data_IF_037173276226
#
_entry.id   IF_037173276226
#
_cell.length_a   1.000
_cell.length_b   1.000
_cell.length_c   1.000
_cell.angle_alpha   90.00
_cell.angle_beta   90.00
_cell.angle_gamma   90.00
#
_symmetry.space_group_name_H-M   'P 1'
#
loop_
_entity.id
_entity.type
_entity.pdbx_description
1 polymer ?
#
# COMPACT_ATOMS: atom_id res chain seq x y z
N UNK A 1 -59.04 21.57 -29.83
CA UNK A 1 -59.03 23.23 -30.11
C UNK A 1 -57.95 22.96 -30.51
N UNK A 2 -56.48 23.25 -29.33
CA UNK A 2 -55.17 23.43 -29.58
C UNK A 2 -54.67 22.30 -31.05
N UNK A 3 -55.38 21.56 -30.96
CA UNK A 3 -54.56 20.82 -33.38
C UNK A 3 -55.04 22.05 -34.19
N UNK A 4 -56.53 21.90 -34.27
CA UNK A 4 -56.86 23.39 -35.06
C UNK A 4 -55.80 24.64 -35.21
N UNK A 5 -55.90 24.87 -33.82
CA UNK A 5 -54.59 26.19 -34.46
C UNK A 5 -53.70 26.51 -34.91
N UNK A 6 -53.23 25.44 -34.33
CA UNK A 6 -51.60 24.86 -34.96
C UNK A 6 -51.88 24.71 -36.65
N UNK A 7 -52.73 24.25 -36.81
CA UNK A 7 -53.04 23.87 -38.33
C UNK A 7 -52.94 25.09 -38.94
N UNK A 8 -53.89 25.94 -38.78
CA UNK A 8 -54.83 27.28 -38.66
C UNK A 8 -53.47 28.38 -38.93
N UNK A 9 -51.96 27.82 -37.79
CA UNK A 9 -51.46 28.74 -37.89
C UNK A 9 -49.55 27.88 -38.95
N UNK A 10 -50.13 27.34 -39.98
CA UNK A 10 -49.34 26.26 -40.88
C UNK A 10 -47.87 25.54 -39.74
N UNK A 11 -48.28 25.68 -38.24
CA UNK A 11 -47.38 24.33 -37.83
C UNK A 11 -48.25 23.10 -37.97
N UNK A 12 -47.12 21.91 -38.23
CA UNK A 12 -47.90 20.68 -38.31
C UNK A 12 -47.81 20.17 -36.40
N UNK A 13 -48.89 19.54 -36.23
CA UNK A 13 -49.46 19.34 -34.89
C UNK A 13 -48.15 18.34 -34.33
N UNK A 14 -47.64 17.34 -35.26
CA UNK A 14 -46.70 16.05 -35.31
C UNK A 14 -45.40 16.71 -34.86
N UNK A 15 -45.32 17.57 -35.39
CA UNK A 15 -43.91 18.47 -35.09
C UNK A 15 -43.68 18.94 -33.90
N UNK A 16 -44.60 19.83 -33.38
CA UNK A 16 -45.04 20.01 -32.02
C UNK A 16 -44.87 19.40 -30.66
N UNK A 17 -45.58 18.27 -31.27
CA UNK A 17 -45.55 17.01 -30.15
C UNK A 17 -44.46 15.92 -30.54
N UNK A 18 -43.76 15.93 -31.04
CA UNK A 18 -41.91 15.63 -31.78
C UNK A 18 -41.21 16.08 -30.41
N UNK A 19 -41.45 17.74 -30.95
CA UNK A 19 -40.34 18.53 -29.76
C UNK A 19 -40.55 18.66 -28.48
N UNK A 20 -42.04 18.83 -28.52
CA UNK A 20 -42.68 18.44 -26.82
C UNK A 20 -41.85 17.17 -26.49
N UNK A 21 -41.59 16.31 -26.73
CA UNK A 21 -41.14 14.85 -26.48
C UNK A 21 -39.71 14.93 -26.32
N UNK A 22 -39.38 15.31 -27.18
CA UNK A 22 -37.64 15.82 -27.30
C UNK A 22 -37.15 16.49 -26.06
N UNK A 23 -37.78 17.51 -25.62
CA UNK A 23 -37.62 18.63 -24.38
C UNK A 23 -37.77 17.42 -23.60
N UNK A 24 -38.94 16.82 -23.11
CA UNK A 24 -39.23 16.41 -22.15
C UNK A 24 -38.77 15.33 -22.07
N UNK A 25 -37.94 14.58 -22.74
CA UNK A 25 -37.01 13.30 -22.59
C UNK A 25 -35.12 13.61 -22.22
N UNK A 26 -34.57 15.26 -22.86
CA UNK A 26 -33.80 16.09 -22.62
C UNK A 26 -33.53 16.89 -21.22
N UNK A 27 -35.18 16.89 -21.08
CA UNK A 27 -35.23 17.07 -19.17
C UNK A 27 -34.81 16.25 -18.63
N UNK A 28 -35.47 14.65 -18.35
CA UNK A 28 -34.80 13.55 -17.70
C UNK A 28 -33.97 13.03 -17.96
N UNK A 29 -33.16 13.10 -19.00
CA UNK A 29 -31.43 12.82 -19.28
C UNK A 29 -30.74 13.72 -18.41
N UNK A 30 -31.25 15.01 -18.55
CA UNK A 30 -30.54 16.11 -17.83
C UNK A 30 -30.79 15.87 -16.31
N UNK A 31 -31.57 15.36 -15.86
CA UNK A 31 -31.99 15.20 -14.36
C UNK A 31 -31.35 14.06 -14.07
N UNK A 32 -31.79 12.88 -14.32
CA UNK A 32 -31.01 11.19 -14.40
C UNK A 32 -29.79 11.99 -14.03
N UNK A 33 -28.94 12.69 -15.24
CA UNK A 33 -27.54 12.48 -15.59
C UNK A 33 -26.94 13.77 -14.00
N UNK A 34 -27.79 14.20 -13.35
CA UNK A 34 -27.75 15.37 -12.66
C UNK A 34 -27.69 14.35 -11.02
N UNK A 35 -28.17 13.68 -11.21
CA UNK A 35 -28.75 12.87 -9.99
C UNK A 35 -27.67 11.76 -9.87
N UNK A 36 -27.03 11.01 -10.65
CA UNK A 36 -26.18 9.67 -11.23
C UNK A 36 -24.65 10.49 -10.44
N UNK A 37 -24.39 12.40 -11.36
CA UNK A 37 -23.39 13.15 -11.05
C UNK A 37 -23.29 13.55 -9.09
N UNK A 38 -24.44 13.64 -8.74
CA UNK A 38 -24.53 14.00 -7.51
C UNK A 38 -24.08 12.71 -6.71
N UNK A 39 -24.56 11.55 -7.24
CA UNK A 39 -24.14 10.40 -6.38
C UNK A 39 -22.44 10.37 -6.26
N UNK A 40 -21.72 10.51 -7.18
CA UNK A 40 -20.84 10.01 -7.50
C UNK A 40 -19.94 11.51 -7.05
N UNK A 41 -20.05 12.61 -7.10
CA UNK A 41 -19.87 13.68 -5.41
C UNK A 41 -19.55 13.69 -4.25
N UNK A 42 -20.57 12.67 -4.17
CA UNK A 42 -20.84 12.10 -2.86
C UNK A 42 -20.48 11.28 -2.13
N UNK A 43 -19.32 10.65 -3.19
CA UNK A 43 -18.43 9.21 -2.69
C UNK A 43 -17.49 9.68 -2.16
N UNK A 44 -17.53 8.77 -1.05
CA UNK A 44 -16.20 8.71 0.06
C UNK A 44 -14.71 8.70 -0.50
N UNK A 45 -13.90 9.09 0.17
CA UNK A 45 -12.32 8.32 0.02
C UNK A 45 -12.19 6.87 0.08
N UNK A 46 -13.02 6.41 1.29
CA UNK A 46 -12.68 4.88 1.46
C UNK A 46 -13.42 4.01 0.55
N UNK A 47 -14.72 4.49 -0.11
CA UNK A 47 -15.09 3.76 -1.00
C UNK A 47 -14.77 3.69 -2.52
N UNK A 48 -13.77 4.80 -2.98
CA UNK A 48 -13.06 4.35 -3.78
C UNK A 48 -11.50 4.53 -3.90
N UNK A 49 -11.03 4.25 -2.54
CA UNK A 49 -9.72 3.39 -2.12
C UNK A 49 -10.00 2.44 -2.34
N UNK A 50 -11.52 1.50 -1.66
CA UNK A 50 -11.08 0.02 -2.14
C UNK A 50 -11.73 -0.38 -3.70
N UNK A 51 -12.36 0.91 -4.30
CA UNK A 51 -12.22 0.13 -6.08
C UNK A 51 -10.99 0.63 -6.95
N UNK A 52 -10.28 1.20 -6.45
CA UNK A 52 -8.59 1.43 -6.23
C UNK A 52 -8.30 -0.22 -6.06
N UNK A 53 -7.81 -0.32 -4.97
CA UNK A 53 -7.62 -1.62 -4.19
C UNK A 53 -7.91 -2.74 -5.38
N UNK A 54 -9.59 -2.99 -5.59
CA UNK A 54 -9.82 -3.99 -6.42
C UNK A 54 -9.08 -4.62 -7.84
N UNK A 55 -9.09 -3.29 -8.45
CA UNK A 55 -8.82 -2.84 -9.55
C UNK A 55 -7.13 -3.16 -9.79
N UNK A 56 -6.40 -3.01 -8.57
CA UNK A 56 -5.10 -2.95 -8.70
C UNK A 56 -4.31 -4.15 -8.23
N UNK A 57 -5.22 -4.95 -7.22
CA UNK A 57 -5.13 -5.99 -6.61
C UNK A 57 -4.08 -7.18 -7.34
N UNK A 58 -4.25 -7.77 -8.49
CA UNK A 58 -3.38 -8.55 -9.50
C UNK A 58 -1.95 -8.09 -9.55
N UNK A 59 -1.76 -6.63 -9.93
CA UNK A 59 -0.48 -6.13 -10.23
C UNK A 59 0.33 -6.11 -8.93
N UNK A 60 -0.55 -6.34 -7.70
CA UNK A 60 0.59 -5.92 -6.31
C UNK A 60 1.05 -6.93 -5.57
N UNK A 61 1.95 -7.57 -5.08
CA UNK A 61 2.15 -8.69 -4.35
C UNK A 61 1.79 -8.39 -2.75
N UNK A 62 1.63 -9.64 -1.91
CA UNK A 62 0.97 -9.28 -0.66
C UNK A 62 1.33 -7.92 0.45
N UNK A 63 2.31 -8.15 0.69
CA UNK A 63 3.17 -7.25 0.74
C UNK A 63 2.57 -5.71 0.68
N UNK A 64 2.51 -5.32 -0.66
CA UNK A 64 1.57 -3.85 -0.89
C UNK A 64 0.64 -3.49 -0.10
N UNK A 65 -0.16 -4.81 -1.25
CA UNK A 65 -1.76 -5.09 -0.75
C UNK A 65 -2.22 -4.39 0.88
N UNK A 66 -0.76 -5.51 1.58
CA UNK A 66 -1.12 -5.39 2.99
C UNK A 66 -1.18 -3.99 3.74
N UNK A 67 0.14 -3.28 2.76
CA UNK A 67 0.29 -1.91 3.44
C UNK A 67 -0.59 -0.71 3.03
N UNK A 68 -1.77 -1.09 2.37
CA UNK A 68 -2.95 -0.56 1.62
C UNK A 68 -3.49 -0.65 2.65
N UNK A 69 -4.36 -1.56 3.18
CA UNK A 69 -5.35 -2.23 4.31
C UNK A 69 -4.43 -1.38 5.68
N UNK A 70 -3.09 -1.84 5.99
CA UNK A 70 -2.91 -0.86 6.90
C UNK A 70 -2.62 0.47 7.42
N UNK A 71 -2.80 1.01 6.33
CA UNK A 71 -2.77 2.24 5.90
C UNK A 71 -4.17 3.06 5.90
N UNK A 72 -5.08 2.41 6.05
CA UNK A 72 -6.61 2.83 5.99
C UNK A 72 -7.16 2.44 6.79
N UNK A 73 -7.20 1.44 7.73
CA UNK A 73 -7.80 0.89 8.59
C UNK A 73 -7.82 1.95 9.87
N UNK A 74 -9.54 1.61 10.39
CA UNK A 74 -10.08 2.50 11.02
C UNK A 74 -9.72 2.31 12.74
N UNK A 75 -8.91 1.07 12.92
CA UNK A 75 -8.04 0.95 14.70
C UNK A 75 -9.49 0.37 15.56
N UNK A 76 -8.86 0.79 16.66
CA UNK A 76 -9.99 0.02 17.65
C UNK A 76 -10.11 -1.26 17.93
N UNK A 77 -9.74 -2.33 17.15
CA UNK A 77 -9.71 -3.86 17.25
C UNK A 77 -8.45 -4.19 18.66
N UNK A 78 -8.61 -4.89 19.50
CA UNK A 78 -7.23 -5.81 19.95
C UNK A 78 -6.57 -6.19 19.42
N UNK A 79 -5.64 -5.78 20.08
CA UNK A 79 -3.96 -6.29 19.22
C UNK A 79 -3.84 -7.95 19.60
N UNK A 80 -3.78 -8.57 18.13
CA UNK A 80 -3.27 -9.63 17.75
C UNK A 80 -1.96 -10.45 18.34
N UNK A 81 -1.33 -9.26 18.78
CA UNK A 81 0.35 -9.62 19.42
C UNK A 81 -0.04 -10.49 20.68
N UNK A 82 1.03 -11.33 20.68
CA UNK A 82 1.30 -11.70 21.88
C UNK A 82 1.48 -10.93 23.25
N UNK A 83 0.75 -11.39 24.23
CA UNK A 83 0.89 -10.29 25.28
C UNK A 83 0.43 -9.19 25.23
N UNK A 84 0.09 -8.47 24.44
CA UNK A 84 -1.07 -7.28 24.18
C UNK A 84 -2.37 -7.53 23.97
N UNK A 85 -2.60 -8.71 24.24
CA UNK A 85 -4.47 -8.54 24.16
C UNK A 85 -5.12 -7.21 24.89
N UNK A 86 -4.54 -6.66 25.68
CA UNK A 86 -5.32 -5.02 26.44
C UNK A 86 -5.32 -4.10 25.57
N UNK A 87 -3.97 -4.18 24.41
CA UNK A 87 -4.09 -2.70 23.89
C UNK A 87 -4.91 -2.81 22.44
N UNK A 88 -5.40 -1.85 22.36
CA UNK A 88 -6.00 -1.33 20.85
C UNK A 88 -5.01 -1.47 20.11
N UNK A 89 -5.39 -1.83 18.67
CA UNK A 89 -5.11 -1.15 17.37
C UNK A 89 -4.92 0.02 17.19
N UNK A 90 -4.42 0.98 16.50
CA UNK A 90 -4.01 2.36 15.96
C UNK A 90 -4.93 2.30 14.96
N UNK A 91 -5.72 3.67 14.50
CA UNK A 91 -5.89 3.88 13.40
C UNK A 91 -4.50 3.83 12.38
N UNK A 92 -5.01 3.72 10.97
CA UNK A 92 -3.64 3.75 9.83
C UNK A 92 -3.84 4.97 9.84
N UNK A 93 -2.46 5.58 9.00
CA UNK A 93 -2.66 7.11 8.71
C UNK A 93 -4.05 7.87 7.86
N UNK A 94 -4.14 7.23 7.05
CA UNK A 94 -5.00 7.41 6.11
C UNK A 94 -6.80 7.35 6.91
N UNK A 95 -6.61 6.68 7.99
CA UNK A 95 -8.06 6.55 8.76
C UNK A 95 -9.24 7.84 8.84
N UNK A 96 -8.31 8.64 9.18
CA UNK A 96 -9.15 10.29 9.66
C UNK A 96 -9.61 10.24 7.50
N UNK A 97 -8.73 10.51 6.57
CA UNK A 97 -9.05 10.72 5.24
C UNK A 97 -10.22 9.72 4.57
N UNK A 98 -10.89 8.71 5.12
CA UNK A 98 -11.66 7.72 4.45
C UNK A 98 -12.98 7.83 4.35
N UNK A 99 -14.01 8.61 5.68
CA UNK A 99 -14.99 9.20 5.61
C UNK A 99 -14.99 10.64 4.73
N UNK A 100 -14.34 11.34 4.23
CA UNK A 100 -14.45 12.57 3.58
C UNK A 100 -14.54 12.47 1.98
N UNK A 101 -15.69 13.26 1.72
CA UNK A 101 -15.64 12.83 0.43
C UNK A 101 -14.57 13.04 -0.78
N UNK A 102 -14.47 12.78 -2.01
CA UNK A 102 -12.94 12.46 -2.40
C UNK A 102 -12.85 14.08 -2.73
N UNK A 103 -14.04 14.52 -3.41
CA UNK A 103 -13.75 16.36 -3.89
C UNK A 103 -13.44 17.45 -2.92
N UNK A 104 -13.42 16.76 -1.53
CA UNK A 104 -12.80 17.65 -0.53
C UNK A 104 -11.51 17.17 -0.11
N UNK A 105 -10.88 16.47 -0.53
CA UNK A 105 -9.97 16.37 -0.16
C UNK A 105 -8.66 16.82 -1.17
N UNK A 106 -8.80 18.27 -0.48
CA UNK A 106 -8.09 19.21 -1.44
C UNK A 106 -6.27 19.11 -0.52
N UNK A 107 -5.73 20.48 -1.60
CA UNK A 107 -4.40 20.98 -1.20
C UNK A 107 -4.36 20.93 0.46
N UNK A 108 -5.17 21.85 1.04
CA UNK A 108 -5.08 22.34 2.54
C UNK A 108 -5.51 21.17 3.25
N UNK A 109 -6.37 20.52 3.35
CA UNK A 109 -6.69 19.06 3.61
C UNK A 109 -5.35 18.00 4.16
N UNK A 110 -4.86 17.77 3.00
CA UNK A 110 -3.40 16.75 2.77
C UNK A 110 -2.04 17.39 3.70
N UNK A 111 -1.61 19.01 3.53
CA UNK A 111 -0.97 19.47 4.03
C UNK A 111 -1.20 19.41 5.85
N UNK A 112 -2.42 19.81 6.04
CA UNK A 112 -2.74 19.37 7.50
C UNK A 112 -2.60 18.18 7.95
N UNK A 113 -3.16 17.25 7.52
CA UNK A 113 -2.98 15.58 7.74
C UNK A 113 -1.67 15.49 7.75
N UNK A 114 -0.41 15.60 6.57
CA UNK A 114 0.97 15.64 6.47
C UNK A 114 1.34 15.88 7.99
N UNK A 115 1.17 17.67 8.45
CA UNK A 115 1.53 17.95 9.18
C UNK A 115 1.60 17.63 10.62
N UNK A 116 0.47 16.98 10.74
CA UNK A 116 -0.01 15.84 12.08
C UNK A 116 0.31 14.67 12.38
N UNK A 117 0.22 13.68 10.84
CA UNK A 117 1.06 12.65 11.17
C UNK A 117 2.78 12.36 11.11
N UNK A 118 2.50 13.56 10.47
CA UNK A 118 4.73 13.70 10.31
C UNK A 118 5.34 14.18 11.59
N UNK A 119 4.65 14.78 12.46
CA UNK A 119 4.61 14.66 14.05
C UNK A 119 4.87 13.27 14.68
N UNK A 120 3.97 12.74 15.23
CA UNK A 120 3.61 11.67 15.61
C UNK A 120 4.19 9.96 14.99
N UNK A 121 4.41 10.05 13.48
CA UNK A 121 4.23 8.77 13.05
C UNK A 121 5.26 9.28 11.52
N UNK A 122 6.17 9.82 11.56
CA UNK A 122 6.63 10.19 10.13
C UNK A 122 7.32 8.88 9.48
N UNK A 123 7.58 7.62 10.02
CA UNK A 123 8.06 6.69 8.79
C UNK A 123 6.68 6.02 8.22
N UNK A 124 5.92 5.98 9.06
CA UNK A 124 4.61 5.26 8.87
C UNK A 124 3.80 6.58 7.64
N UNK A 125 3.95 7.64 8.12
CA UNK A 125 3.20 8.71 7.52
C UNK A 125 3.36 8.86 5.91
N UNK A 126 4.79 8.95 5.97
CA UNK A 126 5.98 8.68 4.51
C UNK A 126 5.37 7.78 3.70
N UNK A 127 5.14 6.63 4.03
CA UNK A 127 4.40 5.49 3.24
C UNK A 127 3.01 5.53 2.70
N UNK A 128 2.14 6.19 3.73
CA UNK A 128 0.77 6.50 3.72
C UNK A 128 0.86 7.48 2.60
N UNK A 129 1.81 8.66 2.49
CA UNK A 129 2.20 9.77 1.39
C UNK A 129 2.00 8.96 0.28
N UNK A 130 3.02 8.09 0.18
CA UNK A 130 3.51 7.74 -1.18
C UNK A 130 1.85 6.96 -1.99
N UNK A 131 1.06 6.59 -0.99
CA UNK A 131 0.35 5.52 -1.59
C UNK A 131 -0.80 6.35 -1.57
N UNK A 132 -1.37 7.19 -0.73
CA UNK A 132 -2.27 8.51 -1.42
C UNK A 132 -1.87 9.01 -2.88
N UNK A 133 -0.70 9.07 -2.98
CA UNK A 133 -0.20 9.98 -4.24
C UNK A 133 -0.33 9.32 -5.51
N UNK A 134 -0.11 8.27 -5.46
CA UNK A 134 -0.53 7.05 -6.31
C UNK A 134 -2.07 7.16 -6.85
N UNK A 135 -2.68 6.77 -5.12
CA UNK A 135 -4.07 6.85 -5.81
C UNK A 135 -4.75 7.98 -6.09
N UNK A 136 -4.66 9.12 -6.14
CA UNK A 136 -5.03 10.39 -6.38
C UNK A 136 -4.83 10.33 -7.75
N UNK A 137 -3.64 10.17 -8.64
CA UNK A 137 -3.06 10.33 -9.46
C UNK A 137 -3.38 8.81 -10.61
N UNK A 138 -4.17 8.02 -9.79
CA UNK A 138 -5.18 6.82 -10.51
C UNK A 138 -6.65 7.45 -10.88
N UNK A 139 -6.57 8.11 -9.46
CA UNK A 139 -8.69 8.69 -9.58
C UNK A 139 -8.60 9.62 -10.76
N UNK A 140 -7.87 10.56 -11.15
CA UNK A 140 -6.98 11.49 -12.31
C UNK A 140 -7.01 10.95 -13.52
N UNK A 141 -7.11 9.84 -13.54
CA UNK A 141 -7.15 8.91 -15.03
C UNK A 141 -8.10 7.89 -14.98
N UNK A 142 -9.36 7.77 -13.72
CA UNK A 142 -10.81 7.51 -14.26
C UNK A 142 -11.47 8.54 -14.68
N UNK A 143 -12.52 8.03 -15.93
CA UNK A 143 -13.48 9.37 -16.29
C UNK A 143 -14.37 8.98 -15.23
N UNK A 144 -14.65 8.20 -14.37
CA UNK A 144 -15.85 8.77 -13.60
C UNK A 144 -15.20 9.93 -12.21
N UNK A 145 -13.91 9.94 -11.70
CA UNK A 145 -13.21 10.48 -10.38
C UNK A 145 -12.70 11.15 -10.95
N UNK A 146 -12.03 11.98 -12.23
CA UNK A 146 -11.04 12.76 -12.39
C UNK A 146 -11.72 14.22 -12.47
N UNK A 147 -13.05 13.97 -12.74
CA UNK A 147 -13.74 15.76 -12.57
C UNK A 147 -13.82 15.97 -11.28
N UNK A 148 -13.91 14.78 -9.82
CA UNK A 148 -13.58 15.47 -8.90
C UNK A 148 -12.06 16.03 -8.29
N UNK A 149 -11.45 15.87 -8.49
CA UNK A 149 -10.37 16.30 -8.05
C UNK A 149 -9.70 17.65 -8.59
N UNK A 150 -8.56 17.87 -8.06
CA UNK A 150 -8.08 19.65 -9.00
C UNK A 150 -7.03 19.09 -9.77
N UNK A 151 -6.71 19.57 -11.24
CA UNK A 151 -6.04 19.34 -12.55
C UNK A 151 -4.64 19.04 -11.79
N UNK A 152 -4.27 20.07 -10.17
CA UNK A 152 -3.07 19.27 -10.33
C UNK A 152 -3.18 18.12 -8.62
N UNK A 153 -2.25 17.17 -8.91
CA UNK A 153 -1.92 16.08 -7.92
C UNK A 153 -2.62 16.80 -6.40
N UNK A 154 -3.47 16.97 -5.55
CA UNK A 154 -3.16 17.97 -3.98
C UNK A 154 -2.17 16.89 -3.80
N UNK A 155 -1.72 15.85 -3.57
CA UNK A 155 -0.82 15.20 -2.64
C UNK A 155 1.03 15.90 -2.66
N UNK A 156 0.85 16.01 -4.67
CA UNK A 156 2.08 16.49 -4.81
C UNK A 156 2.81 17.87 -3.86
N UNK A 157 2.42 18.10 -2.85
CA UNK A 157 3.13 19.72 -2.36
C UNK A 157 4.06 19.78 -1.92
N UNK A 158 5.15 20.40 -1.90
CA UNK A 158 6.06 20.73 -1.47
C UNK A 158 6.35 20.98 0.31
N UNK A 159 5.09 21.61 0.57
CA UNK A 159 4.72 21.97 1.98
C UNK A 159 4.45 20.08 2.26
N UNK A 160 3.49 19.57 2.32
CA UNK A 160 3.46 18.39 2.42
C UNK A 160 5.21 17.47 2.66
N UNK A 161 5.42 17.64 1.61
CA UNK A 161 6.89 16.44 1.48
C UNK A 161 8.03 17.28 3.01
N UNK A 162 7.81 18.49 3.08
CA UNK A 162 8.67 19.12 3.95
C UNK A 162 8.11 18.36 5.52
N UNK A 163 6.48 19.16 5.68
CA UNK A 163 6.11 18.33 6.87
C UNK A 163 6.00 17.06 7.46
N UNK A 164 6.13 16.10 6.50
CA UNK A 164 6.56 14.67 6.25
C UNK A 164 8.09 14.33 6.82
N UNK A 165 9.11 15.18 6.14
CA UNK A 165 10.82 15.49 6.29
C UNK A 165 11.01 13.85 5.54
N UNK A 166 12.61 14.00 5.40
CA UNK A 166 13.24 13.01 4.77
C UNK A 166 13.77 11.95 6.08
N UNK A 167 13.66 10.56 5.53
CA UNK A 167 13.59 9.16 5.69
C UNK A 167 15.23 9.75 6.77
N UNK A 168 15.90 9.30 7.84
CA UNK A 168 16.96 9.58 8.75
C UNK A 168 17.68 8.04 8.08
N UNK A 169 18.80 8.00 7.60
CA UNK A 169 20.23 7.07 7.99
C UNK A 169 20.93 6.53 8.65
N UNK A 170 20.16 5.21 9.31
CA UNK A 170 20.94 4.71 10.12
C UNK A 170 22.33 4.24 9.88
N UNK A 171 23.12 5.00 10.53
CA UNK A 171 24.75 4.35 10.98
C UNK A 171 25.45 3.63 11.82
N UNK A 172 24.12 2.41 12.25
CA UNK A 172 24.47 1.43 12.61
C UNK A 172 25.25 0.28 12.16
N UNK A 173 26.09 0.46 12.31
CA UNK A 173 26.81 -0.73 11.87
C UNK A 173 27.95 -1.54 12.59
N UNK A 174 28.08 -2.92 13.23
CA UNK A 174 28.77 -3.68 13.41
C UNK A 174 30.50 -3.98 13.14
N UNK A 175 30.94 -2.81 13.85
CA UNK A 175 32.28 -2.44 13.75
C UNK A 175 32.91 -3.99 14.18
N UNK A 176 34.53 -3.82 13.83
CA UNK A 176 35.25 -4.76 13.25
C UNK A 176 35.60 -4.89 14.70
N UNK A 177 35.76 -4.70 16.01
CA UNK A 177 36.45 -4.36 17.31
C UNK A 177 34.92 -5.00 18.13
N UNK A 178 33.77 -5.42 17.44
CA UNK A 178 32.70 -5.26 18.07
C UNK A 178 32.09 -7.22 17.61
N UNK A 179 32.94 -7.46 17.00
CA UNK A 179 32.50 -9.14 15.97
C UNK A 179 32.61 -10.06 17.06
N UNK A 180 33.89 -9.78 17.51
CA UNK A 180 34.10 -11.23 19.01
C UNK A 180 33.01 -11.25 19.89
N UNK A 181 32.62 -10.16 20.45
CA UNK A 181 31.41 -9.78 21.81
C UNK A 181 30.28 -10.42 20.97
N UNK A 182 29.73 -10.05 20.11
CA UNK A 182 28.74 -10.23 18.88
C UNK A 182 28.41 -11.55 18.65
N UNK A 183 29.50 -12.28 18.40
CA UNK A 183 29.91 -13.94 17.95
C UNK A 183 29.46 -14.41 19.77
N UNK A 184 30.43 -14.53 20.53
CA UNK A 184 29.56 -15.28 21.93
C UNK A 184 28.26 -14.56 22.30
N UNK A 185 27.81 -13.57 22.23
CA UNK A 185 26.52 -13.11 22.65
C UNK A 185 25.73 -13.76 21.28
N UNK A 186 25.40 -13.79 20.27
CA UNK A 186 24.69 -14.86 19.17
C UNK A 186 24.90 -16.44 19.80
N UNK A 187 26.00 -16.78 19.92
CA UNK A 187 26.12 -18.22 20.32
C UNK A 187 25.35 -18.77 21.58
N UNK A 188 25.11 -18.11 22.43
CA UNK A 188 24.91 -17.80 23.95
C UNK A 188 23.22 -18.00 23.59
N UNK A 189 22.50 -18.08 22.58
CA UNK A 189 20.96 -17.84 22.08
C UNK A 189 20.92 -19.32 22.16
N UNK A 190 19.71 -19.50 23.29
CA UNK A 190 19.68 -20.77 23.41
C UNK A 190 19.22 -21.80 21.99
N UNK A 191 17.92 -21.20 21.34
CA UNK A 191 17.29 -21.40 20.51
C UNK A 191 18.66 -21.79 18.95
N UNK A 192 19.46 -22.56 18.64
CA UNK A 192 20.80 -23.13 17.77
C UNK A 192 19.68 -22.40 16.10
N UNK A 193 18.68 -22.46 15.72
CA UNK A 193 18.31 -21.79 14.73
C UNK A 193 18.18 -20.01 14.61
N UNK A 194 17.76 -19.82 15.82
CA UNK A 194 17.76 -18.18 15.41
C UNK A 194 19.78 -17.83 15.98
N UNK A 195 20.43 -18.28 16.63
CA UNK A 195 21.95 -18.36 16.51
C UNK A 195 22.45 -18.45 15.30
N UNK A 196 22.48 -19.56 14.35
CA UNK A 196 22.73 -19.66 13.26
C UNK A 196 22.49 -18.91 11.98
N UNK A 197 20.68 -18.66 12.44
CA UNK A 197 20.41 -17.33 11.21
C UNK A 197 21.37 -16.11 11.91
N UNK A 198 20.99 -15.75 12.13
CA UNK A 198 21.87 -14.65 12.82
C UNK A 198 23.25 -14.17 12.26
N UNK A 199 24.11 -15.82 12.32
CA UNK A 199 25.41 -15.98 12.17
C UNK A 199 25.97 -15.68 10.45
N UNK A 200 24.35 -16.77 10.20
CA UNK A 200 24.44 -16.82 8.44
C UNK A 200 24.04 -15.91 7.71
N UNK A 201 23.05 -14.75 8.62
CA UNK A 201 23.20 -13.41 7.75
C UNK A 201 24.56 -12.14 7.77
N UNK A 202 25.18 -12.25 9.16
CA UNK A 202 26.54 -11.36 8.92
C UNK A 202 27.33 -12.32 7.90
N UNK A 203 27.47 -13.36 8.03
CA UNK A 203 28.74 -13.66 6.87
C UNK A 203 28.18 -14.02 5.07
N UNK A 204 26.63 -14.13 5.22
CA UNK A 204 26.69 -14.02 3.74
C UNK A 204 26.37 -12.81 3.59
N UNK A 205 26.05 -11.43 3.93
CA UNK A 205 25.74 -10.23 4.25
C UNK A 205 24.41 -10.09 2.89
N UNK A 206 23.94 -11.57 3.06
CA UNK A 206 22.12 -11.48 2.66
C UNK A 206 20.93 -10.63 3.80
N UNK A 207 20.18 -10.42 2.96
CA UNK A 207 19.25 -9.78 3.37
C UNK A 207 18.34 -10.72 4.46
N UNK A 208 17.49 -10.50 5.54
CA UNK A 208 17.02 -11.28 6.47
C UNK A 208 15.82 -12.15 5.78
N UNK A 209 15.36 -11.44 4.86
CA UNK A 209 14.25 -11.98 3.69
C UNK A 209 14.73 -13.25 3.23
N UNK A 210 15.20 -13.03 2.63
CA UNK A 210 16.17 -14.23 1.78
C UNK A 210 17.21 -15.53 2.73
N UNK A 211 17.13 -14.84 3.52
CA UNK A 211 18.32 -16.02 4.55
C UNK A 211 16.80 -16.61 5.37
N UNK A 212 15.62 -16.19 5.89
CA UNK A 212 14.72 -17.12 5.93
C UNK A 212 13.84 -17.83 4.99
N UNK A 213 14.04 -17.18 3.83
CA UNK A 213 13.49 -17.69 2.68
C UNK A 213 14.62 -19.03 1.96
N UNK A 214 15.24 -19.35 2.13
CA UNK A 214 16.65 -20.53 2.16
C UNK A 214 15.85 -21.46 2.81
N UNK A 215 16.17 -22.45 1.56
CA UNK A 215 15.49 -24.09 1.10
C UNK A 215 16.68 -24.82 1.54
N UNK A 216 16.28 -25.76 1.96
CA UNK A 216 17.58 -27.07 1.95
C UNK A 216 18.04 -27.78 0.52
N UNK A 217 16.83 -27.17 -0.34
CA UNK A 217 17.10 -27.83 -1.93
C UNK A 217 17.98 -26.52 -2.30
N UNK A 218 18.06 -25.40 -1.90
CA UNK A 218 19.20 -24.41 -2.33
C UNK A 218 20.70 -24.45 -1.68
N UNK A 219 21.00 -25.78 -0.86
CA UNK A 219 21.93 -25.97 0.18
C UNK A 219 23.06 -26.89 -0.85
N UNK A 220 23.71 -26.32 -1.75
CA UNK A 220 24.87 -27.49 -2.03
C UNK A 220 26.18 -27.53 -1.94
N UNK A 221 25.78 -28.58 -0.62
CA UNK A 221 27.27 -29.15 -0.03
C UNK A 221 28.56 -29.27 -0.39
N UNK A 222 28.64 -30.14 -2.07
CA UNK A 222 29.24 -30.53 -2.79
C UNK A 222 30.19 -29.11 -3.53
N UNK A 223 29.26 -28.87 -4.26
CA UNK A 223 30.00 -26.80 -4.69
C UNK A 223 30.43 -26.11 -3.60
N UNK A 224 30.06 -26.30 -2.16
CA UNK A 224 29.80 -25.52 -1.37
C UNK A 224 29.39 -24.05 -1.57
N UNK A 225 28.03 -24.16 -1.88
CA UNK A 225 27.57 -22.86 -2.55
C UNK A 225 26.13 -22.89 -1.70
N UNK A 226 25.36 -21.63 -1.82
CA UNK A 226 23.65 -21.54 -1.51
C UNK A 226 23.30 -20.74 -2.77
N UNK A 227 21.71 -20.90 -3.45
CA UNK A 227 20.93 -20.01 -3.89
C UNK A 227 20.37 -19.51 -3.20
N UNK A 228 20.88 -18.29 -3.74
CA UNK A 228 19.54 -17.20 -2.66
C UNK A 228 18.99 -16.35 -3.74
N UNK A 229 17.62 -16.77 -3.52
CA UNK A 229 16.23 -16.36 -4.46
C UNK A 229 16.52 -14.27 -4.00
N UNK A 230 16.15 -14.18 -4.99
CA UNK A 230 16.47 -12.61 -5.10
C UNK A 230 15.18 -12.00 -6.12
N UNK A 231 14.29 -11.21 -5.69
CA UNK A 231 13.34 -10.64 -6.39
C UNK A 231 13.39 -9.57 -7.42
N UNK A 232 14.62 -9.86 -7.57
CA UNK A 232 15.04 -8.35 -8.70
C UNK A 232 15.75 -8.93 -9.50
N UNK A 233 16.90 -9.67 -9.22
CA UNK A 233 18.04 -10.12 -9.86
C UNK A 233 17.65 -10.95 -9.99
N UNK A 234 17.22 -12.14 -9.63
CA UNK A 234 16.75 -13.35 -9.76
C UNK A 234 17.19 -14.31 -8.88
N UNK A 235 17.93 -15.32 -8.98
CA UNK A 235 19.06 -16.40 -8.11
C UNK A 235 20.61 -15.94 -8.66
N UNK A 236 20.85 -15.19 -7.17
CA UNK A 236 22.75 -15.52 -6.97
C UNK A 236 23.00 -16.55 -5.90
N UNK A 237 24.41 -17.18 -6.33
CA UNK A 237 25.26 -18.10 -6.24
C UNK A 237 26.11 -17.32 -4.57
N UNK A 238 26.09 -17.73 -3.40
CA UNK A 238 27.00 -17.57 -2.43
C UNK A 238 28.05 -18.33 -2.00
N UNK A 239 29.09 -18.29 -1.99
CA UNK A 239 29.84 -19.37 -1.27
C UNK A 239 29.93 -19.72 -0.27
N UNK A 240 30.12 -20.75 0.74
CA UNK A 240 29.68 -20.88 1.86
C UNK A 240 31.01 -21.21 2.41
N UNK A 241 31.48 -20.81 3.67
CA UNK A 241 32.90 -21.10 4.27
C UNK A 241 32.37 -22.62 4.77
N UNK A 242 33.81 -23.11 5.24
CA UNK A 242 33.66 -24.57 5.91
C UNK A 242 32.83 -24.09 7.64
N UNK A 243 32.60 -23.28 7.81
CA UNK A 243 32.11 -22.38 9.48
C UNK A 243 30.51 -22.75 8.65
N UNK A 244 30.21 -21.81 7.56
CA UNK A 244 28.93 -21.51 7.55
C UNK A 244 28.22 -23.50 7.40
N UNK A 245 28.93 -24.34 6.78
CA UNK A 245 28.47 -25.80 6.33
C UNK A 245 28.75 -26.36 7.88
N UNK A 246 29.22 -26.19 8.89
CA UNK A 246 29.27 -26.70 9.99
C UNK A 246 28.03 -26.07 10.76
N UNK A 247 27.58 -24.79 10.86
CA UNK A 247 26.38 -24.49 11.39
C UNK A 247 25.00 -25.15 10.58
N UNK A 248 24.88 -25.18 9.15
CA UNK A 248 24.14 -25.45 8.37
C UNK A 248 23.85 -26.91 9.15
N UNK A 249 24.58 -28.01 9.51
CA UNK A 249 24.94 -29.23 9.46
C UNK A 249 24.03 -29.68 10.82
N UNK A 250 23.91 -28.57 11.96
CA UNK A 250 24.00 -28.61 13.10
C UNK A 250 22.51 -28.15 13.65
N UNK A 251 21.98 -27.97 11.96
CA UNK A 251 20.26 -27.33 11.77
C UNK A 251 19.74 -28.92 12.22
N UNK A 252 18.26 -28.90 13.11
CA UNK A 252 17.59 -29.68 12.31
C UNK A 252 16.44 -29.78 11.17
N UNK A 253 16.50 -30.63 10.24
CA UNK A 253 15.61 -30.26 9.00
C UNK A 253 14.34 -30.85 9.46
N UNK A 254 13.68 -29.96 9.67
CA UNK A 254 12.06 -30.27 10.23
C UNK A 254 11.21 -30.17 8.94
N UNK A 255 11.64 -29.53 7.72
CA UNK A 255 10.77 -29.02 7.08
C UNK A 255 11.26 -28.43 5.93
N UNK A 256 11.01 -27.90 4.79
CA UNK A 256 12.11 -27.66 3.73
C UNK A 256 12.88 -25.94 3.83
N UNK A 257 12.53 -25.81 4.58
CA UNK A 257 13.26 -24.50 4.95
C UNK A 257 14.48 -24.74 6.30
N UNK A 258 15.48 -23.91 5.92
CA UNK A 258 16.74 -23.92 6.64
C UNK A 258 16.61 -23.45 8.10
N UNK A 259 15.84 -22.22 8.23
CA UNK A 259 16.09 -21.71 9.61
C UNK A 259 14.69 -21.89 9.76
N UNK A 260 13.63 -22.75 9.87
CA UNK A 260 12.78 -23.12 10.27
C UNK A 260 12.84 -23.25 11.99
N UNK A 261 12.34 -23.06 13.38
CA UNK A 261 12.19 -22.72 14.57
C UNK A 261 11.01 -23.14 15.23
#
# INVERSE_FOLDING_TARGET
QEHKMLVDNGTDPREVERDRQATAAEKKAAAAAKVEANKVAALTVGEVWTDYMQQRRPHWGDLHYRDHIDKTKAGGLPSGRRGSSKRLTRPGPLAALMPLALKDLDQATIERWAADEGKTRPSSARLAWRLLTVFLTWCAEQPTYAGLLPAKNPAKTKKAREALGKAGTKSDVLQREQLATWFAAVQQIQNPVISSCLQFMLLTGARPGEVLALRWEDVNTQWKGISIRDKVEGTREIPVTPYMLHLLATLPRRNEWVFSS
#
